data_IF_709922642179
#
_entry.id   IF_709922642179
#
_cell.length_a   1.000
_cell.length_b   1.000
_cell.length_c   1.000
_cell.angle_alpha   90.00
_cell.angle_beta   90.00
_cell.angle_gamma   90.00
#
_symmetry.space_group_name_H-M   'P 1'
#
loop_
_entity.id
_entity.type
_entity.pdbx_description
1 polymer ?
#
# COMPACT_ATOMS: atom_id res chain seq x y z
N UNK A 1 -9.13 -15.99 -1.75
CA UNK A 1 -8.86 -17.05 -0.46
C UNK A 1 -7.81 -18.04 -0.05
N UNK A 2 -7.12 -17.96 0.17
CA UNK A 2 -5.36 -18.68 0.00
C UNK A 2 -5.73 -20.10 0.96
N UNK A 3 -5.80 -21.00 0.38
CA UNK A 3 -6.26 -22.71 1.25
C UNK A 3 -5.32 -23.62 1.62
N UNK A 4 -5.03 -23.51 0.57
CA UNK A 4 -3.71 -24.61 0.30
C UNK A 4 -2.21 -23.72 -0.30
N UNK A 5 -1.49 -25.09 0.02
CA UNK A 5 0.28 -24.56 -0.34
C UNK A 5 0.63 -24.58 -1.81
N UNK A 6 1.03 -22.83 -2.12
CA UNK A 6 1.57 -22.61 -3.33
C UNK A 6 0.92 -22.13 -3.82
N UNK A 7 -0.49 -21.29 -3.31
CA UNK A 7 -1.71 -20.55 -3.98
C UNK A 7 -0.92 -18.94 -3.87
N UNK A 8 -1.47 -18.48 -4.86
CA UNK A 8 -1.13 -16.34 -4.94
C UNK A 8 -2.60 -16.35 -5.01
N UNK A 9 -2.69 -14.85 -4.44
CA UNK A 9 -4.01 -14.04 -4.58
C UNK A 9 -3.31 -12.59 -4.34
N UNK A 10 -3.86 -11.98 -5.68
CA UNK A 10 -3.71 -10.72 -5.95
C UNK A 10 -4.51 -9.96 -6.06
N UNK A 11 -4.66 -8.78 -5.62
CA UNK A 11 -5.97 -7.52 -5.47
C UNK A 11 -5.37 -6.40 -5.35
N UNK A 12 -6.25 -5.56 -6.41
CA UNK A 12 -6.29 -4.06 -6.66
C UNK A 12 -7.12 -3.10 -6.96
N UNK A 13 -7.44 -2.01 -6.45
CA UNK A 13 -8.45 -1.44 -6.35
C UNK A 13 -7.73 -0.04 -6.26
N UNK A 14 -8.95 0.92 -7.53
CA UNK A 14 -8.57 1.93 -7.97
C UNK A 14 -9.75 2.79 -7.28
N UNK A 15 -9.33 3.89 -6.73
CA UNK A 15 -10.42 5.02 -6.47
C UNK A 15 -10.52 6.02 -7.10
N UNK A 16 -11.00 6.09 -7.55
CA UNK A 16 -10.62 6.97 -9.08
C UNK A 16 -11.39 8.44 -8.59
N UNK A 17 -12.16 8.77 -7.74
CA UNK A 17 -12.77 10.13 -7.19
C UNK A 17 -11.27 10.66 -6.11
N UNK A 18 -10.67 9.88 -5.28
CA UNK A 18 -9.68 9.95 -4.13
C UNK A 18 -8.22 9.96 -4.53
N UNK A 19 -8.03 9.51 -5.81
CA UNK A 19 -6.86 9.46 -6.34
C UNK A 19 -5.97 8.30 -5.66
N UNK A 20 -6.87 7.42 -5.22
CA UNK A 20 -6.27 6.38 -4.53
C UNK A 20 -6.12 4.95 -5.01
N UNK A 21 -4.64 4.54 -4.87
CA UNK A 21 -4.29 3.28 -5.75
C UNK A 21 -4.27 1.80 -4.52
N UNK A 22 -5.04 1.03 -4.80
CA UNK A 22 -4.42 -0.10 -3.73
C UNK A 22 -4.06 -0.87 -4.43
N UNK A 23 -3.18 -2.08 -3.77
CA UNK A 23 -2.39 -3.40 -4.64
C UNK A 23 -2.23 -4.00 -3.18
N UNK A 24 -2.33 -5.41 -3.50
CA UNK A 24 -1.36 -6.15 -1.99
C UNK A 24 -2.28 -7.46 -3.44
N UNK A 25 -0.62 -8.60 -2.54
CA UNK A 25 -0.44 -9.84 -2.88
C UNK A 25 -0.24 -10.78 -1.65
N UNK A 26 -0.79 -11.95 -2.15
CA UNK A 26 -0.79 -13.09 -0.86
C UNK A 26 -0.66 -14.60 -1.11
N UNK A 27 0.91 -14.64 -0.90
CA UNK A 27 1.59 -16.43 -1.06
C UNK A 27 1.20 -17.80 0.22
N UNK A 28 0.96 -18.02 0.06
CA UNK A 28 0.62 -19.59 1.00
C UNK A 28 2.05 -20.50 0.65
N UNK A 29 3.15 -20.12 1.72
CA UNK A 29 4.49 -20.90 1.19
C UNK A 29 4.17 -22.39 1.77
N UNK A 30 3.22 -22.60 2.82
CA UNK A 30 3.15 -23.63 3.57
C UNK A 30 1.57 -23.63 3.94
N UNK A 31 1.15 -24.70 3.76
CA UNK A 31 -0.28 -25.07 4.39
C UNK A 31 -0.72 -24.33 5.88
N UNK A 32 -1.12 -23.56 6.16
CA UNK A 32 -1.23 -22.93 7.32
C UNK A 32 -0.41 -21.47 7.47
N UNK A 33 0.08 -21.18 6.23
CA UNK A 33 0.75 -19.88 6.13
C UNK A 33 0.61 -19.12 5.20
N UNK A 34 0.40 -18.01 5.36
CA UNK A 34 0.22 -16.96 4.25
C UNK A 34 1.47 -15.66 4.41
N UNK A 35 2.14 -15.22 3.37
CA UNK A 35 3.02 -14.17 3.54
C UNK A 35 2.06 -13.58 3.06
N UNK A 36 2.12 -11.76 3.43
CA UNK A 36 0.93 -11.00 2.42
C UNK A 36 2.35 -9.57 2.28
N UNK A 37 2.15 -8.56 1.16
CA UNK A 37 2.33 -7.48 0.78
C UNK A 37 1.71 -6.65 -0.08
N UNK A 38 1.32 -5.47 0.80
CA UNK A 38 0.32 -4.56 0.60
C UNK A 38 0.99 -3.64 0.19
N UNK A 39 0.05 -2.31 -0.54
CA UNK A 39 1.03 -0.96 -0.44
C UNK A 39 -0.25 -0.38 -1.64
N UNK A 40 -0.36 0.99 -1.16
CA UNK A 40 -1.40 2.30 -1.05
C UNK A 40 -0.35 3.17 -1.73
N UNK A 41 -0.89 3.71 -2.94
CA UNK A 41 -0.33 5.34 -3.30
C UNK A 41 -1.46 5.91 -3.57
N UNK A 42 -1.39 7.47 -2.67
CA UNK A 42 -2.70 8.70 -2.93
C UNK A 42 -1.87 9.87 -3.61
N UNK A 43 -2.29 9.95 -4.82
CA UNK A 43 -1.60 11.18 -5.11
C UNK A 43 -3.17 12.01 -5.23
N UNK A 44 -3.25 13.42 -4.43
CA UNK A 44 -3.88 14.20 -4.52
C UNK A 44 -3.04 15.52 -4.87
N UNK A 45 -3.91 16.23 -6.33
CA UNK A 45 -3.62 17.33 -7.33
C UNK A 45 -4.51 18.16 -7.30
N UNK A 46 -4.79 18.93 -5.91
CA UNK A 46 -5.52 20.17 -6.08
C UNK A 46 -4.37 21.45 -6.17
N UNK A 47 -4.41 22.01 -7.09
CA UNK A 47 -3.66 23.41 -7.56
C UNK A 47 -2.49 23.74 -7.29
N UNK A 48 -1.78 23.36 -5.51
CA UNK A 48 -0.86 24.05 -5.45
C UNK A 48 0.06 23.03 -5.06
N UNK A 49 -0.32 21.96 -3.53
CA UNK A 49 -0.08 21.68 -3.04
C UNK A 49 -0.25 20.22 -3.37
N UNK A 50 0.89 18.99 -4.08
CA UNK A 50 0.65 17.90 -4.33
C UNK A 50 1.19 17.12 -2.90
N UNK A 51 -0.10 16.08 -2.77
CA UNK A 51 0.52 15.08 -1.92
C UNK A 51 0.46 13.43 -2.39
N UNK A 52 1.76 13.23 -2.30
CA UNK A 52 2.03 12.26 -2.39
C UNK A 52 2.49 11.33 -1.24
N UNK A 53 1.15 10.32 -1.04
CA UNK A 53 1.53 9.45 0.01
C UNK A 53 1.79 7.58 -0.74
N UNK A 54 2.66 7.26 -0.11
CA UNK A 54 2.94 5.67 -0.36
C UNK A 54 3.11 5.27 0.90
N UNK A 55 2.32 3.55 1.06
CA UNK A 55 2.05 3.08 2.25
C UNK A 55 2.65 1.69 1.66
N UNK A 56 3.38 1.10 2.35
CA UNK A 56 3.76 -0.12 2.16
C UNK A 56 4.18 -1.83 3.52
N UNK A 57 3.03 -2.27 3.21
CA UNK A 57 2.83 -3.37 3.78
C UNK A 57 3.36 -4.38 4.20
N UNK A 58 4.17 -5.40 4.71
CA UNK A 58 4.10 -6.57 4.52
C UNK A 58 3.93 -7.47 5.91
N UNK A 59 3.61 -8.79 6.14
CA UNK A 59 3.10 -9.41 6.82
C UNK A 59 3.26 -11.10 6.38
N UNK A 60 3.13 -11.69 7.62
CA UNK A 60 2.75 -13.40 7.78
C UNK A 60 1.56 -13.52 8.71
N UNK A 61 0.92 -14.58 8.62
CA UNK A 61 0.20 -14.51 9.08
C UNK A 61 -0.39 -16.29 9.10
N UNK A 62 -1.11 -17.16 10.44
CA UNK A 62 -1.43 -18.17 10.15
C UNK A 62 -3.43 -18.41 10.10
N UNK A 63 -2.96 -19.39 9.85
CA UNK A 63 -4.69 -20.24 9.58
C UNK A 63 -4.99 -21.05 10.15
N UNK A 64 -6.00 -21.68 10.58
CA UNK A 64 -6.63 -23.23 11.22
C UNK A 64 -8.17 -23.01 10.32
N UNK A 65 -8.10 -24.20 10.17
CA UNK A 65 -10.08 -24.29 10.26
C UNK A 65 -10.33 -24.91 11.78
N UNK A 66 -11.66 -24.16 12.19
CA UNK A 66 -12.06 -24.72 13.11
C UNK A 66 -13.41 -25.41 12.65
N UNK A 67 -13.27 -26.74 12.47
CA UNK A 67 -14.33 -27.77 11.74
C UNK A 67 -14.81 -26.91 10.27
N UNK A 68 -15.53 -27.46 9.96
CA UNK A 68 -15.92 -27.17 8.31
C UNK A 68 -15.97 -25.65 8.28
N UNK A 69 -16.73 -24.33 9.11
CA UNK A 69 -16.87 -23.59 8.96
C UNK A 69 -16.28 -22.41 9.39
N UNK A 70 -15.36 -22.76 10.52
CA UNK A 70 -14.49 -21.36 10.73
C UNK A 70 -12.86 -21.61 10.47
N UNK A 71 -12.45 -20.51 10.43
CA UNK A 71 -11.08 -20.57 10.10
C UNK A 71 -10.87 -19.16 10.61
N UNK A 72 -9.66 -19.69 11.71
CA UNK A 72 -9.19 -18.86 12.96
C UNK A 72 -7.94 -18.40 12.42
N UNK A 73 -7.38 -17.59 12.57
CA UNK A 73 -6.03 -17.36 12.26
C UNK A 73 -5.58 -16.02 12.86
N UNK A 74 -4.06 -15.50 12.97
CA UNK A 74 -3.53 -14.35 13.39
C UNK A 74 -2.29 -14.00 12.67
N UNK A 75 -2.29 -12.91 12.31
CA UNK A 75 -1.40 -12.00 11.30
C UNK A 75 -0.23 -11.38 11.59
N UNK A 76 0.79 -10.59 12.29
CA UNK A 76 1.90 -10.00 12.57
C UNK A 76 2.45 -9.30 11.17
N UNK A 77 2.61 -8.10 11.03
CA UNK A 77 3.50 -7.55 9.84
C UNK A 77 4.30 -5.91 9.80
N UNK A 78 4.98 -5.40 9.68
CA UNK A 78 5.34 -4.44 9.45
C UNK A 78 5.32 -3.00 8.27
N UNK A 79 4.48 -2.23 8.72
CA UNK A 79 4.75 -1.08 7.63
C UNK A 79 5.28 0.05 7.48
N UNK A 80 5.30 0.61 6.47
CA UNK A 80 6.05 1.91 5.86
C UNK A 80 5.48 2.59 5.46
N UNK A 81 5.12 4.03 6.08
CA UNK A 81 4.20 5.28 4.88
C UNK A 81 5.88 6.31 4.77
N UNK A 82 5.66 6.84 3.91
CA UNK A 82 5.97 8.20 3.30
C UNK A 82 5.06 8.91 3.10
N UNK A 83 5.33 10.46 3.28
CA UNK A 83 4.37 11.17 2.82
C UNK A 83 5.27 12.29 2.56
N UNK A 84 5.12 12.73 0.93
CA UNK A 84 5.84 13.53 0.56
C UNK A 84 4.44 15.07 0.38
N UNK A 85 4.94 15.95 1.10
CA UNK A 85 4.58 17.11 0.62
C UNK A 85 5.57 18.52 -0.23
N UNK A 86 5.05 18.58 -1.51
CA UNK A 86 5.57 19.59 -2.04
C UNK A 86 4.62 20.32 -2.62
N UNK A 87 5.34 22.19 -2.90
CA UNK A 87 4.95 22.97 -3.25
C UNK A 87 5.20 23.17 -4.78
N UNK A 88 4.45 23.30 -5.79
CA UNK A 88 4.99 23.83 -7.33
C UNK A 88 5.42 25.36 -7.06
N UNK A 89 6.31 25.77 -6.87
CA UNK A 89 6.60 27.03 -7.26
C UNK A 89 5.95 27.56 -8.16
N UNK A 90 5.10 28.42 -8.19
CA UNK A 90 4.33 29.68 -9.20
C UNK A 90 6.03 29.78 -9.80
N UNK A 91 6.16 29.79 -10.87
CA UNK A 91 7.46 30.51 -11.32
C UNK A 91 6.94 31.70 -12.06
N UNK A 92 6.76 32.74 -11.04
CA UNK A 92 6.85 34.01 -11.18
C UNK A 92 7.83 34.82 -12.07
N UNK A 93 7.23 34.89 -13.56
CA UNK A 93 8.06 35.52 -14.66
C UNK A 93 8.52 36.63 -13.41
N UNK A 94 9.86 37.00 -13.53
CA UNK A 94 10.81 37.83 -13.63
C UNK A 94 12.07 37.65 -12.52
N UNK A 95 13.36 37.48 -12.66
CA UNK A 95 14.21 36.98 -12.42
C UNK A 95 14.48 37.44 -10.94
N UNK A 96 15.03 36.68 -10.10
CA UNK A 96 16.22 36.59 -9.44
C UNK A 96 16.59 35.59 -8.88
N UNK A 97 17.74 35.05 -8.97
CA UNK A 97 18.06 33.77 -8.29
C UNK A 97 18.49 33.76 -6.73
N UNK A 98 18.75 32.19 -6.24
CA UNK A 98 19.02 32.06 -4.77
C UNK A 98 20.18 30.80 -5.22
N UNK A 99 21.07 30.80 -4.76
CA UNK A 99 21.82 29.82 -4.18
C UNK A 99 21.45 28.76 -3.27
N UNK A 100 21.53 27.55 -3.48
CA UNK A 100 21.34 26.43 -2.41
C UNK A 100 22.64 26.16 -2.08
N UNK A 101 22.70 25.48 -0.90
CA UNK A 101 23.75 24.76 -0.16
C UNK A 101 23.44 23.79 0.24
#
# INVERSE_FOLDING_TARGET
MLRDKGQAEVAGSAYLFSGRLEGSAAYSPMRHVVVRAAGALRTDGRDTTYFRTRQLEVGVGTYWTLGQRWLVGGSAGYGWGQSGRGFQDAYYLWGLGSKTN
#
